data_IF_766760772681
#
_entry.id   IF_766760772681
#
_cell.length_a   1.000
_cell.length_b   1.000
_cell.length_c   1.000
_cell.angle_alpha   90.00
_cell.angle_beta   90.00
_cell.angle_gamma   90.00
#
_symmetry.space_group_name_H-M   'P 1'
#
loop_
_entity.id
_entity.type
_entity.pdbx_description
1 polymer ?
#
# COMPACT_ATOMS: atom_id res chain seq x y z
N UNK A 1 4.68 84.33 -11.84
CA UNK A 1 5.69 83.63 -12.39
C UNK A 1 5.89 82.54 -11.63
N UNK A 2 5.55 81.09 -11.32
CA UNK A 2 5.42 80.16 -10.91
C UNK A 2 6.04 79.29 -11.48
N UNK A 3 6.66 78.30 -11.40
CA UNK A 3 7.10 77.08 -11.63
C UNK A 3 6.11 76.07 -11.01
N UNK A 4 5.66 75.15 -11.77
CA UNK A 4 5.20 73.91 -11.20
C UNK A 4 5.73 72.82 -10.15
N UNK A 5 5.17 72.69 -8.90
CA UNK A 5 5.82 70.92 -8.60
C UNK A 5 5.13 70.02 -8.56
N UNK A 6 5.94 69.24 -9.71
CA UNK A 6 5.43 67.94 -9.24
C UNK A 6 6.02 66.81 -8.82
N UNK A 7 4.56 66.40 -7.87
CA UNK A 7 5.24 65.58 -6.89
C UNK A 7 5.14 64.08 -7.26
N UNK A 8 6.39 63.87 -7.06
CA UNK A 8 6.56 62.56 -7.58
C UNK A 8 5.96 61.28 -6.22
N UNK A 9 4.68 60.85 -6.33
CA UNK A 9 3.90 60.13 -6.00
C UNK A 9 5.11 58.42 -6.31
N UNK A 10 5.99 58.00 -5.02
CA UNK A 10 6.18 57.37 -4.98
C UNK A 10 5.16 56.37 -4.49
N UNK A 11 5.41 55.04 -5.91
CA UNK A 11 4.92 53.81 -5.56
C UNK A 11 5.45 52.23 -4.80
N UNK A 12 5.88 52.54 -3.57
CA UNK A 12 6.49 51.33 -3.35
C UNK A 12 5.82 50.35 -2.68
N UNK A 13 3.97 50.84 -2.36
CA UNK A 13 2.85 49.83 -1.67
C UNK A 13 2.22 48.59 -2.29
N UNK A 14 2.50 49.21 -3.49
CA UNK A 14 1.84 48.28 -4.99
C UNK A 14 2.58 46.89 -5.02
N UNK A 15 4.37 47.12 -5.04
CA UNK A 15 5.10 46.02 -5.04
C UNK A 15 4.52 44.93 -4.01
N UNK A 16 4.53 45.52 -2.51
CA UNK A 16 4.76 44.57 -1.01
C UNK A 16 3.38 43.97 -1.18
N UNK A 17 1.98 44.35 -1.78
CA UNK A 17 0.95 43.57 -1.90
C UNK A 17 1.04 42.36 -3.06
N UNK A 18 1.84 42.98 -4.29
CA UNK A 18 1.96 41.82 -5.01
C UNK A 18 2.93 40.70 -4.60
N UNK A 19 4.40 40.84 -3.74
CA UNK A 19 4.72 40.35 -3.33
C UNK A 19 4.35 39.08 -2.27
N UNK A 20 2.98 39.85 -1.36
CA UNK A 20 2.69 38.80 -0.36
C UNK A 20 1.48 38.00 -1.14
N UNK A 21 1.26 38.19 -1.90
CA UNK A 21 -0.33 37.21 -2.76
C UNK A 21 0.70 35.90 -3.34
N UNK A 22 1.86 36.51 -4.11
CA UNK A 22 2.45 35.25 -4.44
C UNK A 22 3.08 34.38 -3.67
N UNK A 23 3.49 34.63 -2.25
CA UNK A 23 4.39 34.08 -1.29
C UNK A 23 3.20 32.94 -0.78
N UNK A 24 1.63 33.48 -0.67
CA UNK A 24 0.58 32.70 -0.05
C UNK A 24 0.14 31.49 -1.57
N UNK A 25 0.70 31.76 -2.47
CA UNK A 25 0.35 31.02 -3.31
C UNK A 25 1.53 29.76 -3.68
N UNK A 26 2.14 29.99 -3.42
CA UNK A 26 3.02 28.64 -3.19
C UNK A 26 3.26 28.02 -1.81
N UNK A 27 2.28 28.23 -0.81
CA UNK A 27 1.85 27.38 0.48
C UNK A 27 0.80 26.15 0.04
N UNK A 28 -0.03 26.61 -1.03
CA UNK A 28 -1.24 25.97 -0.82
C UNK A 28 -1.24 24.49 -2.01
N UNK A 29 0.14 24.09 -2.58
CA UNK A 29 0.77 23.43 -3.27
C UNK A 29 1.73 22.01 -2.84
N UNK A 30 1.71 21.79 -1.64
CA UNK A 30 2.43 21.13 -0.77
C UNK A 30 1.68 20.60 0.42
N UNK A 31 0.82 19.74 0.28
CA UNK A 31 0.41 18.48 1.07
C UNK A 31 -0.64 17.52 0.21
N UNK A 32 0.23 16.73 -0.52
CA UNK A 32 -0.32 15.34 -0.05
C UNK A 32 0.83 14.75 0.92
N UNK A 33 -0.14 15.15 1.69
CA UNK A 33 0.29 14.98 3.13
C UNK A 33 -0.10 12.85 2.58
N UNK A 34 0.88 11.98 2.72
CA UNK A 34 0.44 10.61 2.44
C UNK A 34 -0.30 10.46 3.67
N UNK A 35 -1.50 9.66 2.49
CA UNK A 35 -2.53 8.85 3.24
C UNK A 35 -1.66 8.66 4.54
N UNK A 36 -2.32 8.89 5.48
CA UNK A 36 -2.14 8.33 7.21
C UNK A 36 -1.58 6.58 6.68
N UNK A 37 -0.73 6.28 6.60
CA UNK A 37 -0.21 5.09 6.53
C UNK A 37 -1.39 3.87 7.08
N UNK A 38 -2.41 3.55 6.02
CA UNK A 38 -3.05 2.57 7.13
C UNK A 38 -2.72 1.72 8.17
N UNK A 39 -3.07 0.80 8.52
CA UNK A 39 -2.48 0.22 9.31
C UNK A 39 -2.53 -1.10 8.98
N UNK A 40 -3.11 -1.45 7.74
CA UNK A 40 -2.85 -2.47 6.94
C UNK A 40 -1.31 -2.94 6.41
N UNK A 41 -0.79 -3.54 6.27
CA UNK A 41 0.41 -3.95 6.19
C UNK A 41 1.31 -3.60 4.61
N UNK A 42 0.48 -4.03 3.56
CA UNK A 42 0.51 -3.44 2.32
C UNK A 42 -1.26 -3.15 1.66
N UNK A 43 -1.06 -1.64 1.03
CA UNK A 43 -2.58 -1.33 0.14
C UNK A 43 -2.34 -0.61 -0.86
N UNK A 44 -3.36 -0.93 -1.76
CA UNK A 44 -3.55 0.35 -3.24
C UNK A 44 -4.85 0.42 -2.78
N UNK A 45 -5.14 1.98 -3.48
CA UNK A 45 -6.32 2.27 -3.85
C UNK A 45 -6.58 1.99 -5.60
N UNK A 46 -7.81 1.33 -5.78
CA UNK A 46 -8.62 1.53 -7.18
C UNK A 46 -9.68 1.78 -7.31
N UNK A 47 -9.34 2.61 -8.44
CA UNK A 47 -10.73 3.83 -8.83
C UNK A 47 -11.22 3.36 -10.39
N UNK A 48 -12.95 2.99 -10.85
CA UNK A 48 -13.34 2.96 -11.74
C UNK A 48 -12.94 1.46 -12.18
N UNK A 49 -12.97 0.33 -11.03
CA UNK A 49 -13.05 -0.76 -11.79
C UNK A 49 -14.09 -1.46 -10.45
N UNK A 50 -14.44 -2.46 -11.11
CA UNK A 50 -15.75 -3.24 -10.48
C UNK A 50 -14.48 -4.55 -9.31
N UNK A 51 -15.42 -5.02 -8.23
CA UNK A 51 -14.88 -5.86 -7.25
C UNK A 51 -14.36 -7.33 -7.80
N UNK A 52 -14.76 -7.35 -9.37
CA UNK A 52 -14.80 -8.34 -9.80
C UNK A 52 -13.56 -8.47 -10.74
N UNK A 53 -13.38 -7.46 -11.31
CA UNK A 53 -12.16 -7.13 -11.80
C UNK A 53 -11.05 -7.11 -11.34
N UNK A 54 -11.21 -6.41 -10.16
CA UNK A 54 -10.04 -6.53 -9.24
C UNK A 54 -9.32 -7.73 -8.31
N UNK A 55 -10.28 -8.45 -8.06
CA UNK A 55 -10.23 -9.90 -7.61
C UNK A 55 -9.72 -10.55 -8.51
N UNK A 56 -10.03 -10.49 -9.91
CA UNK A 56 -9.44 -11.78 -10.93
C UNK A 56 -8.26 -10.95 -11.24
N UNK A 57 -7.51 -10.26 -11.03
CA UNK A 57 -6.36 -8.91 -11.64
C UNK A 57 -5.63 -9.66 -10.16
N UNK A 58 -5.89 -9.71 -9.43
CA UNK A 58 -5.30 -9.97 -7.72
C UNK A 58 -5.01 -11.58 -7.96
N UNK A 59 -6.19 -12.37 -8.04
CA UNK A 59 -5.18 -13.68 -8.42
C UNK A 59 -4.38 -13.75 -9.20
N UNK A 60 -4.63 -13.61 -10.44
CA UNK A 60 -3.86 -13.57 -11.45
C UNK A 60 -2.54 -12.89 -11.20
N UNK A 61 -1.62 -11.61 -10.66
CA UNK A 61 -0.63 -11.96 -9.95
C UNK A 61 -0.03 -12.20 -9.00
N UNK A 62 -0.88 -13.13 -8.14
CA UNK A 62 -0.53 -14.08 -7.10
C UNK A 62 0.15 -15.30 -7.50
N UNK A 63 -0.72 -15.63 -8.78
CA UNK A 63 -0.43 -17.05 -9.04
C UNK A 63 0.33 -17.01 -10.10
N UNK A 64 1.05 -15.92 -10.48
CA UNK A 64 2.46 -15.69 -11.35
C UNK A 64 3.26 -15.35 -10.81
N UNK A 65 3.35 -15.18 -9.49
CA UNK A 65 4.12 -14.88 -8.30
C UNK A 65 4.64 -16.10 -7.53
N UNK A 66 3.36 -17.52 -7.84
CA UNK A 66 4.11 -18.86 -7.23
C UNK A 66 3.03 -18.69 -6.09
N UNK A 67 1.86 -18.27 -5.69
CA UNK A 67 1.04 -18.52 -4.65
C UNK A 67 0.11 -19.68 -5.18
N UNK A 68 -0.69 -20.11 -4.57
CA UNK A 68 -2.08 -21.05 -4.28
C UNK A 68 -3.09 -19.96 -3.77
N UNK A 69 -4.07 -20.13 -4.32
CA UNK A 69 -5.18 -19.96 -4.04
C UNK A 69 -6.46 -20.37 -3.43
N UNK A 70 -6.67 -19.73 -2.31
CA UNK A 70 -7.82 -20.58 -1.74
C UNK A 70 -8.92 -19.13 -1.23
N UNK A 71 -10.01 -19.53 -1.92
CA UNK A 71 -11.01 -18.56 -2.10
C UNK A 71 -11.74 -18.98 -0.82
N UNK A 72 -12.56 -17.34 -0.14
CA UNK A 72 -13.50 -17.73 0.87
C UNK A 72 -14.45 -16.65 0.20
N UNK A 73 -15.45 -16.21 0.88
CA UNK A 73 -16.71 -15.77 0.65
C UNK A 73 -16.28 -13.93 0.76
N UNK A 74 -15.37 -13.87 2.12
CA UNK A 74 -15.05 -12.80 2.96
C UNK A 74 -13.84 -12.14 2.27
N UNK A 75 -13.04 -12.82 1.53
CA UNK A 75 -12.04 -12.02 0.87
C UNK A 75 -10.62 -13.85 0.18
N UNK A 76 -9.54 -13.23 -0.10
CA UNK A 76 -8.76 -13.77 -0.92
C UNK A 76 -7.58 -14.60 0.32
N UNK A 77 -7.64 -15.85 0.34
CA UNK A 77 -6.77 -16.28 1.18
C UNK A 77 -5.34 -16.51 -0.30
N UNK A 78 -4.17 -16.71 0.23
CA UNK A 78 -3.24 -17.16 -0.81
C UNK A 78 -1.94 -17.59 0.25
N UNK A 79 -1.65 -18.57 -0.77
CA UNK A 79 -0.21 -19.38 0.44
C UNK A 79 0.63 -19.82 -0.71
N UNK A 80 1.91 -19.62 -0.17
CA UNK A 80 3.18 -20.04 -0.73
C UNK A 80 4.18 -20.44 0.22
N UNK A 81 4.74 -21.54 -0.07
CA UNK A 81 5.96 -22.16 0.69
C UNK A 81 6.79 -21.45 0.83
N UNK A 82 7.46 -20.98 2.00
CA UNK A 82 8.36 -20.24 2.80
C UNK A 82 9.56 -20.82 2.04
N UNK A 83 10.64 -19.79 2.03
CA UNK A 83 12.09 -20.77 1.41
C UNK A 83 13.05 -21.02 2.90
N UNK A 84 13.96 -22.07 2.14
CA UNK A 84 14.02 -22.56 3.76
C UNK A 84 15.31 -21.57 4.57
N UNK A 85 15.49 -20.61 3.91
CA UNK A 85 16.42 -19.29 4.22
C UNK A 85 15.59 -18.30 5.24
N UNK A 86 14.57 -18.80 5.30
CA UNK A 86 13.49 -18.05 6.21
C UNK A 86 13.06 -18.45 7.49
N UNK A 87 12.74 -20.19 7.33
CA UNK A 87 13.03 -21.19 8.36
C UNK A 87 14.34 -21.06 9.64
N UNK A 88 15.64 -21.10 8.69
CA UNK A 88 16.77 -21.13 9.13
C UNK A 88 16.90 -19.86 9.82
N UNK A 89 16.72 -18.74 10.27
CA UNK A 89 17.16 -17.37 10.56
C UNK A 89 15.68 -17.37 12.09
N UNK A 90 14.80 -18.21 12.22
CA UNK A 90 13.58 -18.61 13.08
C UNK A 90 14.31 -19.67 13.92
N UNK A 91 14.83 -20.76 13.07
CA UNK A 91 15.20 -21.93 14.16
C UNK A 91 16.41 -21.77 15.10
N UNK A 92 17.16 -20.76 14.26
CA UNK A 92 18.09 -20.64 15.27
C UNK A 92 18.77 -20.92 16.72
N UNK A 93 17.49 -20.25 17.23
CA UNK A 93 16.91 -20.38 18.74
C UNK A 93 15.93 -21.18 19.62
N UNK A 94 15.25 -22.01 18.77
CA UNK A 94 14.97 -22.98 19.29
C UNK A 94 14.59 -24.21 18.61
N UNK A 95 14.95 -25.47 18.76
CA UNK A 95 14.22 -26.82 18.70
C UNK A 95 13.76 -27.32 17.53
N UNK A 96 14.86 -28.21 16.75
CA UNK A 96 14.83 -28.85 15.94
C UNK A 96 13.47 -29.34 16.09
N UNK A 97 12.23 -28.80 15.39
CA UNK A 97 11.05 -30.10 14.93
C UNK A 97 11.34 -30.56 13.21
N UNK A 98 12.06 -31.49 13.29
CA UNK A 98 12.26 -32.40 12.05
C UNK A 98 11.10 -32.21 10.86
N UNK A 99 11.24 -31.23 9.99
CA UNK A 99 10.11 -31.52 8.95
C UNK A 99 9.35 -30.63 8.56
N UNK A 100 9.22 -29.35 9.97
CA UNK A 100 7.73 -28.54 9.66
C UNK A 100 7.58 -27.93 8.53
N UNK A 101 7.43 -27.86 7.23
CA UNK A 101 6.92 -26.86 6.42
C UNK A 101 6.34 -25.47 6.86
N UNK A 102 7.18 -24.39 6.35
CA UNK A 102 7.34 -23.67 6.70
C UNK A 102 6.06 -22.84 5.47
N UNK A 103 4.95 -22.14 5.64
CA UNK A 103 4.50 -21.31 4.34
C UNK A 103 3.44 -20.03 5.23
N UNK A 104 4.09 -18.66 3.82
CA UNK A 104 3.74 -17.86 4.02
C UNK A 104 2.28 -17.65 3.81
N UNK A 105 1.27 -17.15 4.69
CA UNK A 105 -0.52 -17.58 4.33
C UNK A 105 -0.60 -15.44 4.04
N UNK A 106 -0.81 -14.97 3.12
CA UNK A 106 -1.85 -13.26 2.70
C UNK A 106 -3.24 -13.29 2.69
N UNK A 107 -3.57 -12.98 3.16
CA UNK A 107 -5.20 -12.57 3.04
C UNK A 107 -5.16 -11.25 2.87
N UNK A 108 -5.87 -11.37 1.60
CA UNK A 108 -6.07 -10.07 0.93
C UNK A 108 -7.65 -9.60 1.22
N UNK A 109 -8.04 -8.32 1.06
CA UNK A 109 -9.35 -8.08 1.44
C UNK A 109 -9.71 -6.84 0.82
N UNK A 110 -10.78 -6.46 -0.12
CA UNK A 110 -11.50 -5.38 -0.87
C UNK A 110 -12.07 -4.88 0.04
N UNK A 111 -11.92 -3.25 0.44
CA UNK A 111 -12.74 -2.22 1.28
C UNK A 111 -13.07 -1.23 0.47
N UNK A 112 -14.58 -1.03 0.29
CA UNK A 112 -15.22 -0.01 -0.45
C UNK A 112 -15.11 1.01 0.18
N UNK A 113 -14.36 2.47 -0.51
CA UNK A 113 -14.37 3.61 0.17
C UNK A 113 -15.24 4.47 -0.90
N UNK A 114 -16.57 4.31 -1.64
CA UNK A 114 -17.66 4.78 -2.09
C UNK A 114 -16.86 5.52 -3.37
N UNK A 115 -17.80 6.34 -4.24
CA UNK A 115 -17.46 7.19 -5.18
C UNK A 115 -16.68 6.24 -6.07
N UNK A 116 -17.16 5.09 -6.29
CA UNK A 116 -16.12 3.51 -7.42
C UNK A 116 -14.94 3.50 -6.97
N UNK A 117 -14.18 3.71 -5.98
CA UNK A 117 -12.88 3.74 -5.45
C UNK A 117 -12.96 2.96 -4.10
N UNK A 118 -12.35 1.70 -4.59
CA UNK A 118 -11.81 0.59 -3.36
C UNK A 118 -10.96 0.48 -2.85
N UNK A 119 -9.84 0.03 -1.89
CA UNK A 119 -9.27 -0.08 -1.39
C UNK A 119 -8.89 -1.71 -1.31
N UNK A 120 -7.71 -2.25 -2.10
CA UNK A 120 -6.97 -3.71 -1.83
C UNK A 120 -5.80 -3.35 -0.59
N UNK A 121 -6.17 -4.35 0.02
CA UNK A 121 -5.38 -4.28 1.25
C UNK A 121 -4.63 -5.90 1.79
N UNK A 122 -3.73 -6.04 2.19
CA UNK A 122 -3.67 -7.67 2.28
C UNK A 122 -2.27 -7.29 3.38
N UNK A 123 -2.64 -8.11 4.25
CA UNK A 123 -1.73 -8.77 5.50
C UNK A 123 -1.22 -10.18 5.50
N UNK A 124 0.40 -10.68 5.41
CA UNK A 124 0.74 -11.37 5.70
C UNK A 124 1.19 -12.51 6.51
N UNK A 125 1.38 -13.63 6.85
CA UNK A 125 1.52 -14.89 8.20
C UNK A 125 2.24 -15.38 7.75
N UNK A 126 3.48 -15.94 8.42
CA UNK A 126 4.18 -17.26 8.40
C UNK A 126 3.60 -18.33 9.58
N UNK A 127 3.34 -19.30 8.61
CA UNK A 127 2.42 -20.37 9.40
C UNK A 127 3.53 -21.48 9.54
N UNK A 128 3.87 -22.21 10.36
CA UNK A 128 4.09 -23.57 10.92
C UNK A 128 3.58 -24.10 11.18
N UNK A 129 3.18 -25.57 10.80
CA UNK A 129 3.15 -26.72 11.02
C UNK A 129 2.01 -26.52 10.22
N UNK A 130 1.76 -26.24 8.86
CA UNK A 130 0.86 -25.80 7.67
C UNK A 130 0.30 -27.59 7.85
N UNK A 131 -1.36 -27.75 8.18
CA UNK A 131 -2.16 -29.04 7.20
C UNK A 131 -2.07 -29.74 8.88
N UNK A 132 -1.43 -29.12 10.28
CA UNK A 132 -1.92 -29.71 10.95
C UNK A 132 -2.92 -28.70 12.12
N UNK A 133 -3.69 -29.60 12.28
CA UNK A 133 -5.10 -28.60 13.37
C UNK A 133 -4.42 -28.25 14.51
N UNK A 134 -3.74 -29.25 15.33
CA UNK A 134 -3.54 -29.37 16.28
C UNK A 134 -2.01 -28.30 16.80
N UNK A 135 -0.96 -28.37 15.58
CA UNK A 135 0.18 -27.74 16.13
C UNK A 135 -0.05 -26.78 14.57
N UNK A 136 -0.25 -26.08 13.85
CA UNK A 136 -0.55 -25.22 12.98
C UNK A 136 -0.31 -23.90 14.06
N UNK A 137 0.70 -23.12 13.94
CA UNK A 137 0.71 -21.64 14.21
C UNK A 137 0.91 -21.05 13.60
N UNK A 138 0.29 -19.45 13.46
CA UNK A 138 0.37 -18.25 12.89
C UNK A 138 0.64 -17.07 13.19
N UNK A 139 2.20 -16.63 12.97
CA UNK A 139 2.87 -15.25 13.41
C UNK A 139 2.57 -14.43 12.14
N UNK A 140 2.25 -13.34 12.74
CA UNK A 140 1.25 -11.97 11.82
C UNK A 140 3.10 -11.56 11.68
N UNK A 141 3.25 -11.11 10.00
CA UNK A 141 4.56 -10.52 9.78
C UNK A 141 4.63 -8.65 10.19
N UNK A 142 5.55 -8.64 10.61
CA UNK A 142 5.99 -7.03 11.47
C UNK A 142 5.81 -6.09 9.68
N UNK A 143 5.37 -4.64 9.80
CA UNK A 143 4.99 -4.10 8.57
C UNK A 143 6.43 -3.41 7.73
N UNK A 144 7.55 -4.18 8.36
CA UNK A 144 8.81 -3.39 7.60
C UNK A 144 8.73 -4.40 7.03
N UNK A 145 7.97 -6.13 6.87
CA UNK A 145 8.04 -6.51 5.60
C UNK A 145 7.48 -6.64 4.81
N UNK A 146 6.79 -5.72 4.61
CA UNK A 146 5.53 -5.11 3.42
C UNK A 146 5.83 -5.52 2.11
N UNK A 147 7.05 -4.50 2.12
CA UNK A 147 7.41 -4.07 0.59
C UNK A 147 7.89 -5.45 -0.56
N UNK A 148 7.43 -6.38 -0.47
CA UNK A 148 7.61 -7.26 -1.70
C UNK A 148 5.63 -7.80 -1.79
N UNK A 149 4.94 -7.15 -1.03
CA UNK A 149 3.44 -7.55 -1.13
C UNK A 149 2.87 -6.23 -1.49
N UNK A 150 3.66 -4.92 -0.85
CA UNK A 150 3.23 -4.07 -1.83
C UNK A 150 3.77 -3.51 -3.24
N UNK A 151 4.76 -4.32 -3.35
CA UNK A 151 5.01 -4.64 -5.29
C UNK A 151 3.69 -5.32 -5.88
N UNK A 152 2.83 -6.57 -4.96
CA UNK A 152 2.39 -7.05 -5.81
C UNK A 152 0.67 -6.64 -5.93
N UNK A 153 0.57 -5.60 -5.22
CA UNK A 153 -0.57 -5.01 -5.01
C UNK A 153 -0.56 -3.64 -6.41
N UNK A 154 0.97 -3.41 -6.25
CA UNK A 154 0.95 -1.94 -7.34
C UNK A 154 0.87 -2.99 -8.36
N UNK A 155 1.41 -3.50 -9.08
CA UNK A 155 1.69 -4.37 -10.04
C UNK A 155 0.24 -4.80 -10.17
N UNK A 156 -0.70 -5.19 -9.63
CA UNK A 156 -2.46 -5.87 -9.41
C UNK A 156 -3.21 -4.02 -10.10
N UNK A 157 -2.54 -2.90 -9.59
CA UNK A 157 -2.95 -1.86 -10.27
C UNK A 157 -2.39 -1.37 -11.22
N UNK A 158 -1.30 -1.62 -11.80
CA UNK A 158 -0.87 -1.46 -13.06
C UNK A 158 -1.63 -2.64 -14.19
N UNK A 159 -1.84 -3.28 -13.74
CA UNK A 159 -2.68 -4.34 -15.05
C UNK A 159 -4.04 -3.92 -14.99
N UNK A 160 -4.83 -3.12 -14.14
CA UNK A 160 -6.36 -2.53 -14.12
C UNK A 160 -6.18 -1.65 -14.95
N UNK A 161 -4.79 -0.65 -15.17
CA UNK A 161 -5.06 0.96 -15.76
C UNK A 161 -4.64 0.32 -17.30
N UNK A 162 -4.20 -0.86 -17.61
CA UNK A 162 -4.27 -1.08 -18.98
C UNK A 162 -5.34 -1.53 -19.76
N UNK A 163 -5.49 -0.69 -20.85
CA UNK A 163 -7.05 -1.15 -21.96
C UNK A 163 -6.55 -2.57 -22.20
#
# INVERSE_FOLDING_TARGET
MNPSLKKCLSRPRLAFVAASIALVAITVTGCHLGQPAAASFASVTISGKSRGEIRDATIAVFRENGYQVFGSSQGLTFEKEGSKANSIARDGFVSSHYGAVTIIRVRAELVDLGKGAQRLQCQAYMVSGAGDSFFENESRLANFRGGPYQDLLDEVAKRLKQP
#
